data_IF_859521654437
#
_entry.id   IF_859521654437
#
_cell.length_a   1.000
_cell.length_b   1.000
_cell.length_c   1.000
_cell.angle_alpha   90.00
_cell.angle_beta   90.00
_cell.angle_gamma   90.00
#
_symmetry.space_group_name_H-M   'P 1'
#
loop_
_entity.id
_entity.type
_entity.pdbx_description
1 polymer ?
#
# COMPACT_ATOMS: atom_id res chain seq x y z
N UNK A 1 25.34 27.30 19.63
CA UNK A 1 25.24 25.77 18.50
C UNK A 1 24.33 25.19 19.33
N UNK A 2 23.65 24.64 20.93
CA UNK A 2 22.98 24.01 21.39
C UNK A 2 21.09 23.82 20.51
N UNK A 3 20.95 25.62 20.14
CA UNK A 3 19.66 25.35 20.30
C UNK A 3 19.01 25.20 18.75
N UNK A 4 19.91 24.95 18.42
CA UNK A 4 19.69 24.65 16.10
C UNK A 4 19.74 23.02 16.38
N UNK A 5 20.59 22.79 17.04
CA UNK A 5 19.98 20.88 17.22
C UNK A 5 18.92 20.23 17.78
N UNK A 6 19.01 21.27 19.13
CA UNK A 6 17.49 20.71 19.84
C UNK A 6 16.56 20.92 18.94
N UNK A 7 16.64 22.14 18.15
CA UNK A 7 15.47 22.03 16.88
C UNK A 7 15.23 21.36 16.11
N UNK A 8 16.43 20.92 15.87
CA UNK A 8 16.41 20.00 14.24
C UNK A 8 16.42 18.59 14.85
N UNK A 9 16.21 18.21 15.44
CA UNK A 9 15.95 16.83 16.21
C UNK A 9 14.52 16.50 16.85
N UNK A 10 14.50 18.16 16.95
CA UNK A 10 12.90 18.04 17.92
C UNK A 10 11.87 17.79 16.46
N UNK A 11 12.21 18.61 15.52
CA UNK A 11 11.54 18.27 13.93
C UNK A 11 11.41 16.88 13.22
N UNK A 12 12.69 16.41 13.48
CA UNK A 12 12.82 15.05 13.14
C UNK A 12 11.99 14.08 13.74
N UNK A 13 12.29 14.37 15.15
CA UNK A 13 11.08 13.52 15.70
C UNK A 13 9.45 13.74 15.38
N UNK A 14 9.00 15.09 15.52
CA UNK A 14 7.56 15.42 14.81
C UNK A 14 7.46 14.41 13.60
N UNK A 15 8.28 14.80 12.46
CA UNK A 15 8.33 14.30 11.20
C UNK A 15 8.32 12.96 10.91
N UNK A 16 9.16 11.78 11.24
CA UNK A 16 9.49 10.55 11.35
C UNK A 16 7.80 10.01 11.23
N UNK A 17 7.48 9.98 12.66
CA UNK A 17 5.98 9.21 12.69
C UNK A 17 4.87 9.53 11.30
N UNK A 18 4.76 10.75 10.79
CA UNK A 18 4.32 11.20 9.67
C UNK A 18 4.74 10.42 8.46
N UNK A 19 6.40 10.44 8.50
CA UNK A 19 6.93 9.85 7.09
C UNK A 19 6.58 8.13 7.29
N UNK A 20 6.36 7.97 8.09
CA UNK A 20 6.35 6.20 8.30
C UNK A 20 4.95 5.89 7.88
N UNK A 21 3.99 6.61 7.95
CA UNK A 21 2.47 6.30 8.26
C UNK A 21 2.61 6.79 6.34
N UNK A 22 2.92 7.75 5.87
CA UNK A 22 2.77 8.06 4.56
C UNK A 22 3.37 6.88 3.66
N UNK A 23 4.79 6.26 4.07
CA UNK A 23 5.87 5.53 3.46
C UNK A 23 4.45 4.05 3.35
N UNK A 24 3.66 3.81 4.43
CA UNK A 24 3.01 2.57 4.55
C UNK A 24 2.45 2.42 3.75
N UNK A 25 1.23 3.52 3.52
CA UNK A 25 0.26 4.05 2.90
C UNK A 25 0.56 3.59 1.11
N UNK A 26 1.78 4.37 0.99
CA UNK A 26 2.65 4.39 -0.57
C UNK A 26 3.20 2.71 -0.87
N UNK A 27 3.99 2.40 -0.30
CA UNK A 27 4.00 0.69 -0.05
C UNK A 27 3.20 0.02 -0.63
N UNK A 28 2.16 0.02 0.43
CA UNK A 28 1.29 -0.99 -0.10
C UNK A 28 0.48 -0.58 -1.55
N UNK A 29 -0.15 0.53 -1.75
CA UNK A 29 -0.72 1.36 -3.06
C UNK A 29 -0.08 0.63 -4.49
N UNK A 30 1.66 0.91 -3.73
CA UNK A 30 2.59 0.46 -5.13
C UNK A 30 2.17 -0.62 -5.60
N UNK A 31 2.71 -1.46 -4.70
CA UNK A 31 2.93 -3.01 -4.41
C UNK A 31 1.50 -3.44 -4.51
N UNK A 32 -0.20 -2.72 -4.34
CA UNK A 32 -1.23 -3.74 -4.90
C UNK A 32 -1.18 -3.36 -6.01
N UNK A 33 -1.40 -1.73 -6.72
CA UNK A 33 -1.49 -1.51 -7.74
C UNK A 33 -0.64 -2.48 -9.15
N UNK A 34 0.28 -2.80 -8.73
CA UNK A 34 1.64 -3.44 -9.36
C UNK A 34 1.01 -4.62 -9.56
N UNK A 35 0.19 -5.40 -8.86
CA UNK A 35 -0.70 -6.99 -9.01
C UNK A 35 -1.33 -6.78 -10.00
N UNK A 36 -1.55 -5.39 -10.28
CA UNK A 36 -2.52 -5.59 -12.32
C UNK A 36 -2.16 -4.70 -12.83
N UNK A 37 -0.63 -4.82 -13.09
CA UNK A 37 0.56 -3.78 -13.79
C UNK A 37 -0.45 -2.59 -14.17
N UNK A 38 -0.32 -1.61 -13.13
CA UNK A 38 -0.82 -0.11 -12.79
C UNK A 38 0.48 0.23 -12.37
N UNK A 39 0.94 1.29 -12.77
CA UNK A 39 2.58 1.90 -12.23
C UNK A 39 1.29 3.30 -11.08
N UNK A 40 1.75 3.36 -9.80
CA UNK A 40 1.08 3.92 -9.19
C UNK A 40 1.94 5.55 -9.33
N UNK A 41 3.07 5.70 -10.07
CA UNK A 41 3.53 6.92 -9.96
C UNK A 41 2.98 7.45 -11.31
N UNK A 42 2.09 6.79 -11.95
CA UNK A 42 1.51 7.34 -13.19
C UNK A 42 0.28 8.42 -12.84
N UNK A 43 -0.26 8.26 -11.70
CA UNK A 43 -1.05 8.69 -10.90
C UNK A 43 -0.92 10.00 -10.33
N UNK A 44 -1.81 10.52 -10.36
CA UNK A 44 -2.27 11.75 -9.02
C UNK A 44 -2.74 10.93 -7.94
N UNK A 45 -2.37 10.68 -7.12
CA UNK A 45 -2.90 9.66 -5.81
C UNK A 45 -2.88 10.44 -4.62
N UNK A 46 -3.68 11.21 -4.42
CA UNK A 46 -4.18 12.38 -3.00
C UNK A 46 -3.49 11.53 -2.24
N UNK A 47 -2.89 12.63 -1.26
CA UNK A 47 -2.32 12.18 -0.16
C UNK A 47 -3.26 12.08 0.96
N UNK A 48 -4.18 12.17 1.01
CA UNK A 48 -5.50 11.74 2.02
C UNK A 48 -5.39 10.27 1.41
N UNK A 49 -5.30 9.73 0.21
CA UNK A 49 -5.62 8.20 -0.07
C UNK A 49 -4.69 7.28 0.40
N UNK A 50 -3.70 7.78 0.18
CA UNK A 50 -2.20 7.56 0.61
C UNK A 50 -2.38 6.90 2.54
N UNK A 51 -2.60 7.81 3.06
CA UNK A 51 -3.03 7.62 4.74
C UNK A 51 -3.86 6.89 4.76
N UNK A 52 -5.25 6.69 4.52
CA UNK A 52 -6.19 5.91 4.27
C UNK A 52 -5.25 4.30 4.10
N UNK A 53 -4.60 3.71 3.20
CA UNK A 53 -4.10 2.29 3.06
C UNK A 53 -3.18 2.56 3.42
N UNK A 54 -2.29 3.26 4.63
CA UNK A 54 -1.48 3.38 5.30
C UNK A 54 -1.44 2.06 6.30
N UNK A 55 -2.96 1.96 7.15
CA UNK A 55 -3.22 1.40 8.30
C UNK A 55 -3.46 -0.19 7.50
N UNK A 56 -3.52 -0.13 6.48
CA UNK A 56 -3.53 -1.75 6.08
C UNK A 56 -1.89 -2.64 6.96
N UNK A 57 -0.97 -2.07 6.17
CA UNK A 57 0.27 -2.83 6.44
C UNK A 57 0.73 -2.49 8.07
N UNK A 58 0.30 -1.10 8.69
CA UNK A 58 0.46 -0.95 10.29
C UNK A 58 -0.50 -1.96 10.62
N UNK A 59 -1.77 -2.51 10.57
CA UNK A 59 -2.19 -3.46 11.67
C UNK A 59 -0.92 -4.70 11.84
N UNK A 60 -0.83 -5.23 10.69
CA UNK A 60 0.29 -5.91 10.54
C UNK A 60 0.81 -6.43 12.27
N UNK A 61 0.92 -7.99 12.28
CA UNK A 61 1.61 -8.09 14.01
C UNK A 61 2.77 -8.02 13.95
N UNK A 62 3.67 -8.10 13.06
CA UNK A 62 4.98 -7.50 12.43
C UNK A 62 5.26 -6.52 12.44
N UNK A 63 4.84 -5.23 12.26
CA UNK A 63 5.15 -4.28 12.50
C UNK A 63 4.96 -3.49 13.36
N UNK A 64 3.79 -4.21 14.51
CA UNK A 64 3.60 -3.68 15.31
C UNK A 64 4.16 -4.04 16.68
N UNK A 65 4.48 -5.34 16.77
CA UNK A 65 5.87 -5.77 17.20
C UNK A 65 7.17 -4.83 17.15
N UNK A 66 7.79 -4.99 15.71
CA UNK A 66 8.78 -3.70 15.44
C UNK A 66 8.70 -2.39 16.32
N UNK A 67 7.30 -1.87 16.23
CA UNK A 67 7.28 -0.79 16.65
C UNK A 67 7.52 -0.68 18.51
N UNK A 68 6.67 -1.79 18.41
CA UNK A 68 6.73 -2.00 19.98
C UNK A 68 8.19 -1.83 20.84
N UNK A 69 9.26 -2.54 20.19
CA UNK A 69 10.27 -3.43 20.29
C UNK A 69 11.31 -1.89 20.15
N UNK A 70 10.58 -0.87 19.36
CA UNK A 70 11.48 0.53 19.22
C UNK A 70 11.42 1.22 20.18
N UNK A 71 10.10 1.03 20.36
CA UNK A 71 9.46 1.76 21.74
C UNK A 71 10.31 1.75 23.10
N UNK A 72 10.36 0.65 23.20
CA UNK A 72 11.21 -0.29 24.31
C UNK A 72 12.76 0.15 24.35
N UNK A 73 13.39 0.12 23.44
CA UNK A 73 14.55 0.39 23.07
C UNK A 73 14.80 1.52 23.83
N UNK A 74 14.04 2.97 22.46
CA UNK A 74 14.01 4.55 22.94
C UNK A 74 13.34 4.75 24.62
N UNK A 75 13.11 4.00 25.11
CA UNK A 75 12.42 3.86 26.56
C UNK A 75 13.74 3.70 27.16
N UNK A 76 14.28 2.78 27.01
CA UNK A 76 15.72 2.13 27.77
C UNK A 76 16.87 3.19 27.80
N UNK A 77 16.84 3.54 27.01
CA UNK A 77 18.11 4.69 26.14
C UNK A 77 17.73 5.49 26.90
N UNK A 78 16.82 6.10 26.99
CA UNK A 78 15.91 7.88 27.69
C UNK A 78 16.61 7.52 29.15
N UNK A 79 16.02 6.53 29.77
CA UNK A 79 16.23 5.93 31.20
C UNK A 79 17.85 6.00 31.70
N UNK A 80 18.90 5.11 30.87
CA UNK A 80 20.24 5.90 31.15
C UNK A 80 20.61 6.99 30.76
N UNK A 81 20.29 7.47 29.96
CA UNK A 81 20.82 9.04 29.66
C UNK A 81 20.43 9.73 31.03
N UNK A 82 19.08 10.08 31.55
CA UNK A 82 17.99 10.12 32.33
C UNK A 82 19.49 10.24 34.00
N UNK A 83 20.14 8.67 33.84
CA UNK A 83 20.44 8.52 35.23
C UNK A 83 22.15 8.94 35.20
N UNK A 84 22.34 9.12 33.82
CA UNK A 84 23.76 8.72 33.88
C UNK A 84 24.53 10.48 33.89
N UNK A 85 25.38 10.57 34.83
CA UNK A 85 25.93 11.94 35.51
C UNK A 85 26.73 12.85 34.47
N UNK A 86 26.34 13.93 34.03
CA UNK A 86 26.65 14.79 33.07
C UNK A 86 28.08 14.96 32.10
N UNK A 87 29.20 14.16 33.12
CA UNK A 87 30.45 14.90 32.73
C UNK A 87 31.24 13.53 32.11
N UNK A 88 31.10 12.56 31.84
CA UNK A 88 32.17 10.97 31.60
C UNK A 88 31.77 11.09 29.76
N UNK A 89 33.09 11.56 29.28
CA UNK A 89 33.58 11.05 27.86
C UNK A 89 32.60 9.50 27.13
N UNK A 90 32.47 8.94 28.04
CA UNK A 90 31.87 7.70 28.24
C UNK A 90 30.58 7.81 27.36
N UNK A 91 29.67 8.42 28.16
CA UNK A 91 28.14 9.12 27.91
C UNK A 91 28.31 9.32 26.88
N UNK A 92 29.39 10.33 25.90
CA UNK A 92 28.77 10.65 24.85
C UNK A 92 29.25 9.62 23.91
N UNK A 93 29.93 8.83 23.69
CA UNK A 93 30.31 7.81 22.60
C UNK A 93 28.71 6.53 22.78
N UNK A 94 28.22 6.28 24.20
CA UNK A 94 27.15 5.24 24.44
C UNK A 94 26.20 6.40 23.70
N UNK A 95 25.94 7.67 23.97
CA UNK A 95 24.81 7.73 23.06
C UNK A 95 25.18 8.25 21.65
N UNK A 96 26.53 8.57 21.18
CA UNK A 96 26.29 8.23 19.23
C UNK A 96 26.24 6.53 18.98
N UNK A 97 26.33 5.75 19.82
CA UNK A 97 26.00 4.17 19.28
C UNK A 97 24.64 4.08 19.81
N UNK A 98 23.89 4.77 20.52
CA UNK A 98 22.45 4.71 20.32
C UNK A 98 21.88 5.43 19.33
N UNK A 99 22.12 6.66 18.96
CA UNK A 99 21.75 7.21 17.57
C UNK A 99 21.99 6.47 16.59
N UNK A 100 23.29 5.95 16.21
CA UNK A 100 23.57 4.71 15.16
C UNK A 100 22.76 3.66 15.08
N UNK A 101 22.30 3.09 16.36
CA UNK A 101 21.24 1.96 16.42
C UNK A 101 19.87 2.12 15.89
N UNK A 102 19.67 3.60 16.48
CA UNK A 102 18.39 3.95 16.04
C UNK A 102 18.02 3.92 14.55
N UNK A 103 19.27 4.78 13.69
CA UNK A 103 18.76 4.51 12.23
C UNK A 103 18.77 3.61 11.87
N UNK A 104 19.99 2.24 12.20
CA UNK A 104 19.28 1.08 11.62
C UNK A 104 17.96 0.19 12.42
N UNK A 105 17.50 0.46 12.75
CA UNK A 105 16.11 0.15 13.36
C UNK A 105 14.67 0.72 12.56
N UNK A 106 15.18 1.90 11.77
CA UNK A 106 14.41 2.73 11.34
C UNK A 106 14.14 2.00 9.95
N UNK A 107 16.03 1.76 9.41
CA UNK A 107 15.84 1.01 7.95
C UNK A 107 14.68 0.01 8.39
N UNK A 108 15.51 -0.85 9.45
CA UNK A 108 14.84 -2.20 9.32
C UNK A 108 13.24 -2.22 9.03
N UNK A 109 12.94 -1.09 10.22
CA UNK A 109 10.89 -0.99 10.32
C UNK A 109 10.50 -1.33 8.47
N UNK A 110 11.40 0.12 7.93
CA UNK A 110 11.14 0.27 6.95
C UNK A 110 10.58 -1.08 5.96
N UNK A 111 11.64 -2.07 5.69
CA UNK A 111 11.77 -3.01 5.10
C UNK A 111 10.54 -3.96 5.71
N UNK A 112 10.37 -3.96 6.96
CA UNK A 112 9.45 -4.97 7.62
C UNK A 112 7.95 -4.44 6.73
N UNK A 113 8.07 -3.02 7.13
CA UNK A 113 6.55 -2.26 6.78
C UNK A 113 6.30 -2.93 5.10
N UNK A 114 7.24 -2.40 4.29
CA UNK A 114 7.75 -3.14 2.65
C UNK A 114 7.16 -4.31 2.58
N UNK A 115 8.04 -5.25 3.42
CA UNK A 115 7.20 -7.00 3.21
C UNK A 115 5.52 -7.24 4.16
N UNK A 116 5.14 -6.35 4.72
CA UNK A 116 3.85 -6.58 5.45
C UNK A 116 2.89 -6.20 4.10
N UNK A 117 3.16 -4.90 3.82
CA UNK A 117 2.75 -3.69 2.68
C UNK A 117 2.42 -4.72 1.70
N UNK A 118 3.11 -5.40 0.84
CA UNK A 118 3.81 -6.18 -0.21
C UNK A 118 2.97 -8.04 0.14
N UNK A 119 2.62 -8.41 1.26
CA UNK A 119 1.80 -9.22 1.88
C UNK A 119 0.33 -8.99 1.83
N UNK A 120 -0.05 -8.06 2.25
CA UNK A 120 -1.63 -7.25 2.35
C UNK A 120 -1.60 -6.92 0.93
N UNK A 121 -1.23 -6.72 0.03
CA UNK A 121 -1.37 -6.27 -1.18
C UNK A 121 -1.67 -7.49 -2.24
N UNK A 122 -0.93 -8.71 -1.58
CA UNK A 122 -1.34 -9.54 -2.72
C UNK A 122 -2.52 -10.24 -2.24
N UNK A 123 -2.75 -10.71 -0.73
CA UNK A 123 -4.15 -11.28 -0.11
C UNK A 123 -5.07 -10.56 -0.95
N UNK A 124 -4.88 -8.43 -0.93
CA UNK A 124 -6.31 -8.01 -1.40
C UNK A 124 -6.66 -8.32 -3.23
N UNK A 125 -5.44 -8.33 -3.65
CA UNK A 125 -5.83 -8.84 -5.13
C UNK A 125 -6.03 -10.56 -5.39
N UNK A 126 -5.81 -11.04 -4.61
CA UNK A 126 -6.45 -12.34 -4.76
C UNK A 126 -8.03 -12.48 -4.51
N UNK A 127 -8.17 -11.38 -3.81
CA UNK A 127 -10.20 -11.43 -3.14
C UNK A 127 -10.56 -10.48 -3.96
N UNK A 128 -9.96 -9.77 -5.33
CA UNK A 128 -10.41 -9.01 -6.46
C UNK A 128 -10.29 -10.15 -7.41
N UNK A 129 -9.61 -11.05 -7.55
CA UNK A 129 -9.85 -12.04 -8.45
C UNK A 129 -10.18 -12.74 -8.17
N UNK A 130 -10.67 -13.66 -7.19
CA UNK A 130 -11.60 -14.52 -6.68
C UNK A 130 -13.19 -13.58 -7.03
N UNK A 131 -13.43 -12.51 -6.48
CA UNK A 131 -14.63 -12.20 -6.24
C UNK A 131 -15.11 -11.64 -5.39
N UNK A 132 -14.14 -11.60 -4.65
CA UNK A 132 -14.96 -11.75 -3.07
C UNK A 132 -14.82 -10.79 -1.79
N UNK A 133 -14.28 -9.67 -2.35
CA UNK A 133 -14.10 -8.65 -1.57
C UNK A 133 -14.32 -7.01 -2.28
N UNK A 134 -14.56 -6.61 -3.23
CA UNK A 134 -14.74 -5.97 -3.98
C UNK A 134 -16.17 -5.21 -4.52
N UNK A 135 -16.02 -3.92 -4.01
CA UNK A 135 -17.41 -3.07 -3.90
C UNK A 135 -17.84 -2.91 -5.67
N UNK A 136 -19.34 -3.27 -6.00
CA UNK A 136 -19.27 -3.14 -7.60
C UNK A 136 -19.77 -1.79 -7.76
N UNK A 137 -19.31 -0.91 -7.92
CA UNK A 137 -20.34 0.37 -7.91
C UNK A 137 -19.66 0.53 -9.68
N UNK A 138 -20.57 0.36 -10.51
CA UNK A 138 -20.04 0.10 -11.89
C UNK A 138 -20.56 1.17 -12.49
N UNK A 139 -19.70 2.24 -13.13
CA UNK A 139 -19.91 3.59 -13.79
C UNK A 139 -21.18 2.96 -14.93
N UNK A 140 -22.38 3.98 -15.74
CA UNK A 140 -22.57 3.09 -16.86
C UNK A 140 -22.13 3.98 -17.89
N UNK A 141 -21.58 2.66 -19.40
CA UNK A 141 -21.12 3.38 -20.22
C UNK A 141 -22.01 3.76 -20.99
N UNK A 142 -21.77 4.27 -22.01
CA UNK A 142 -23.25 4.27 -23.58
C UNK A 142 -23.03 3.26 -24.48
N UNK A 143 -24.21 2.50 -23.85
CA UNK A 143 -24.22 1.10 -24.87
C UNK A 143 -24.06 1.43 -26.50
N UNK A 144 -24.50 2.86 -26.97
CA UNK A 144 -24.41 3.52 -28.45
C UNK A 144 -23.39 3.28 -28.91
N UNK A 145 -21.93 3.30 -28.47
CA UNK A 145 -21.11 3.25 -28.87
C UNK A 145 -20.57 1.57 -29.75
N UNK A 146 -19.69 1.19 -30.94
CA UNK A 146 -19.71 0.33 -31.73
C UNK A 146 -18.19 -0.11 -31.18
N UNK A 147 -17.96 0.05 -30.16
CA UNK A 147 -16.57 -0.10 -29.57
C UNK A 147 -16.86 -1.64 -28.92
N UNK A 148 -15.88 -2.50 -28.95
CA UNK A 148 -15.03 -4.03 -28.99
C UNK A 148 -15.14 -3.88 -27.40
N UNK A 149 -14.59 -2.74 -26.95
CA UNK A 149 -14.38 -2.59 -25.51
C UNK A 149 -16.01 -2.31 -24.34
N UNK A 150 -16.48 -1.36 -25.20
CA UNK A 150 -18.10 -0.90 -24.85
C UNK A 150 -18.54 -2.57 -24.20
N UNK A 151 -18.63 -3.00 -25.79
CA UNK A 151 -19.25 -4.05 -25.56
C UNK A 151 -18.87 -5.08 -24.45
N UNK A 152 -17.41 -5.34 -24.76
CA UNK A 152 -16.96 -6.27 -23.58
C UNK A 152 -17.47 -5.86 -21.71
N UNK A 153 -16.93 -4.58 -21.65
CA UNK A 153 -17.15 -4.09 -20.41
C UNK A 153 -18.89 -4.16 -20.19
N UNK A 154 -20.14 -3.79 -20.66
CA UNK A 154 -21.25 -4.21 -20.93
C UNK A 154 -21.51 -5.56 -20.13
N UNK A 155 -20.96 -6.58 -21.18
CA UNK A 155 -21.10 -7.83 -21.63
C UNK A 155 -20.85 -8.58 -19.34
N UNK A 156 -19.35 -7.94 -19.04
CA UNK A 156 -18.73 -7.94 -18.03
C UNK A 156 -20.07 -7.16 -16.86
N UNK A 157 -20.29 -6.23 -17.01
CA UNK A 157 -20.77 -5.62 -16.13
C UNK A 157 -22.60 -6.40 -16.19
N UNK A 158 -22.98 -7.30 -17.18
CA UNK A 158 -24.28 -8.00 -16.76
C UNK A 158 -24.10 -9.15 -15.97
N UNK A 159 -23.01 -9.74 -16.95
CA UNK A 159 -22.58 -11.09 -16.19
C UNK A 159 -22.07 -11.02 -14.99
N UNK A 160 -22.14 -9.73 -13.59
CA UNK A 160 -21.81 -9.16 -12.56
C UNK A 160 -20.32 -9.90 -12.60
N UNK A 161 -19.23 -9.73 -13.38
CA UNK A 161 -17.88 -10.36 -13.13
C UNK A 161 -17.04 -9.11 -13.21
N UNK A 162 -18.09 -7.54 -13.22
CA UNK A 162 -16.54 -6.34 -12.71
C UNK A 162 -16.59 -6.30 -11.32
N UNK A 163 -15.18 -5.91 -11.32
CA UNK A 163 -14.50 -5.90 -9.69
C UNK A 163 -13.86 -4.42 -9.61
N UNK A 164 -14.04 -3.51 -8.30
CA UNK A 164 -13.69 -2.96 -8.85
C UNK A 164 -11.96 -2.91 -7.87
N UNK A 165 -11.34 -2.56 -8.52
CA UNK A 165 -9.86 -2.37 -8.19
C UNK A 165 -9.09 -1.33 -7.47
N UNK A 166 -9.78 0.00 -7.60
CA UNK A 166 -9.35 1.24 -7.00
C UNK A 166 -10.16 2.25 -7.61
N UNK A 167 -10.87 3.47 -6.75
CA UNK A 167 -11.30 4.32 -7.08
C UNK A 167 -10.43 5.59 -7.12
N UNK A 168 -9.83 6.72 -8.03
CA UNK A 168 -9.25 7.65 -8.09
C UNK A 168 -10.26 8.94 -8.50
N UNK A 169 -9.79 9.56 -8.14
CA UNK A 169 -10.72 10.89 -8.18
C UNK A 169 -11.25 11.09 -9.78
N UNK A 170 -10.41 11.39 -10.69
CA UNK A 170 -10.86 11.06 -12.45
C UNK A 170 -11.20 10.03 -12.78
N UNK A 171 -10.94 8.84 -11.95
CA UNK A 171 -10.86 7.34 -12.85
C UNK A 171 -11.16 6.38 -11.85
N UNK A 172 -11.70 5.39 -12.24
CA UNK A 172 -12.09 4.22 -11.55
C UNK A 172 -11.20 2.98 -12.50
N UNK A 173 -10.75 2.42 -12.30
CA UNK A 173 -10.01 1.20 -12.23
C UNK A 173 -10.71 -0.35 -11.94
N UNK A 174 -11.05 -0.63 -12.66
CA UNK A 174 -12.41 -2.48 -12.75
C UNK A 174 -11.88 -3.48 -13.79
N UNK A 175 -11.54 -4.20 -12.67
CA UNK A 175 -11.26 -5.69 -13.46
C UNK A 175 -12.69 -6.68 -13.90
N UNK A 176 -13.04 -6.99 -15.34
CA UNK A 176 -13.33 -7.91 -15.43
C UNK A 176 -12.78 -9.45 -15.68
N UNK A 177 -13.09 -10.04 -14.79
CA UNK A 177 -13.13 -11.52 -14.83
C UNK A 177 -13.53 -12.67 -15.98
N UNK A 178 -12.63 -12.91 -16.60
CA UNK A 178 -12.99 -14.30 -17.55
C UNK A 178 -13.70 -15.21 -16.93
N UNK A 179 -14.54 -15.87 -17.74
CA UNK A 179 -15.86 -16.77 -17.50
C UNK A 179 -14.92 -18.42 -16.41
N UNK A 180 -15.47 -18.85 -15.83
CA UNK A 180 -14.98 -19.43 -14.39
C UNK A 180 -14.05 -20.67 -14.89
N UNK A 181 -13.72 -21.05 -16.40
CA UNK A 181 -12.60 -22.08 -16.69
C UNK A 181 -11.36 -21.20 -16.51
N UNK A 182 -11.16 -19.83 -16.80
CA UNK A 182 -9.78 -18.81 -16.92
C UNK A 182 -10.41 -18.46 -15.73
N UNK A 183 -9.84 -18.33 -14.39
CA UNK A 183 -9.49 -17.55 -13.25
C UNK A 183 -8.66 -16.80 -13.36
N UNK A 184 -7.59 -16.79 -13.92
CA UNK A 184 -6.15 -16.58 -14.21
C UNK A 184 -6.00 -15.36 -15.26
N UNK A 185 -7.29 -14.59 -16.17
CA UNK A 185 -7.28 -14.02 -17.01
C UNK A 185 -8.15 -12.81 -16.70
N UNK A 186 -8.68 -12.00 -17.10
CA UNK A 186 -9.36 -10.98 -16.97
C UNK A 186 -9.25 -9.61 -17.56
N UNK A 187 -10.40 -8.35 -17.96
CA UNK A 187 -9.43 -7.64 -19.02
C UNK A 187 -9.63 -6.16 -17.58
N UNK A 188 -8.86 -5.25 -17.47
CA UNK A 188 -8.62 -4.57 -16.68
C UNK A 188 -8.97 -3.32 -17.42
N UNK A 189 -9.76 -2.56 -17.27
CA UNK A 189 -10.74 -1.23 -17.51
C UNK A 189 -10.27 0.02 -16.77
N UNK A 190 -9.97 1.18 -17.55
CA UNK A 190 -9.95 2.10 -16.71
C UNK A 190 -11.18 3.31 -17.17
N UNK A 191 -12.36 3.46 -16.34
CA UNK A 191 -12.85 4.59 -16.64
C UNK A 191 -12.98 5.79 -16.10
N UNK A 192 -13.43 6.86 -16.62
CA UNK A 192 -13.60 8.22 -16.54
C UNK A 192 -15.10 8.68 -15.48
N UNK A 193 -15.14 9.56 -14.69
CA UNK A 193 -16.04 9.68 -13.51
C UNK A 193 -17.39 10.13 -14.58
N UNK A 194 -17.14 10.12 -16.19
CA UNK A 194 -18.40 10.11 -16.80
C UNK A 194 -18.67 8.91 -17.89
N UNK A 195 -18.28 8.02 -17.43
CA UNK A 195 -18.94 6.32 -17.79
C UNK A 195 -17.92 6.53 -19.19
N UNK A 196 -16.80 7.07 -19.62
CA UNK A 196 -16.16 7.01 -20.70
C UNK A 196 -14.93 5.86 -20.03
N UNK A 197 -14.97 4.49 -21.30
CA UNK A 197 -13.43 3.76 -21.41
C UNK A 197 -12.23 4.46 -21.80
N UNK A 198 -11.23 4.98 -20.40
CA UNK A 198 -10.21 5.20 -21.18
C UNK A 198 -9.07 4.79 -21.42
N UNK A 199 -9.44 3.60 -21.16
CA UNK A 199 -8.09 2.10 -21.66
C UNK A 199 -8.91 1.28 -21.05
N UNK A 200 -8.27 -0.14 -21.92
CA UNK A 200 -8.82 -1.52 -21.31
C UNK A 200 -7.17 -2.35 -22.31
N UNK A 201 -7.06 -3.17 -21.27
CA UNK A 201 -5.85 -3.97 -21.41
C UNK A 201 -6.35 -5.43 -20.84
N UNK A 202 -5.71 -6.55 -21.56
CA UNK A 202 -6.05 -8.16 -20.95
C UNK A 202 -5.01 -8.44 -19.99
N UNK A 203 -4.99 -8.93 -18.88
CA UNK A 203 -4.41 -9.15 -18.19
C UNK A 203 -4.06 -10.60 -17.45
N UNK A 204 -3.12 -11.46 -17.46
CA UNK A 204 -2.76 -12.29 -16.82
C UNK A 204 -2.29 -12.55 -15.63
N UNK A 205 -2.71 -13.30 -14.49
CA UNK A 205 -1.99 -13.72 -13.72
C UNK A 205 -1.00 -14.69 -13.62
N UNK A 206 0.21 -14.63 -13.35
CA UNK A 206 1.21 -15.33 -13.69
C UNK A 206 1.69 -16.37 -12.21
N UNK A 207 0.71 -17.14 -11.71
CA UNK A 207 0.83 -17.58 -10.17
C UNK A 207 1.32 -19.28 -10.61
N UNK A 208 2.04 -19.24 -9.42
CA UNK A 208 2.71 -21.14 -9.39
C UNK A 208 1.42 -21.78 -8.73
N UNK A 209 0.26 -21.28 -8.66
CA UNK A 209 -0.64 -22.00 -7.99
C UNK A 209 -2.12 -21.22 -8.30
N UNK A 210 -2.42 -21.40 -9.62
CA UNK A 210 -3.54 -21.13 -10.26
C UNK A 210 -4.94 -22.20 -9.77
N UNK A 211 -4.17 -23.88 -9.40
CA UNK A 211 -5.60 -24.60 -9.27
C UNK A 211 -5.99 -23.86 -7.80
N UNK A 212 -5.18 -23.34 -6.81
CA UNK A 212 -5.64 -22.78 -5.36
C UNK A 212 -6.97 -21.54 -5.80
N UNK A 213 -6.75 -21.08 -6.70
CA UNK A 213 -7.55 -19.83 -7.06
C UNK A 213 -8.70 -20.14 -8.08
N UNK A 214 -8.91 -21.38 -8.61
CA UNK A 214 -9.91 -21.64 -9.19
C UNK A 214 -11.05 -22.64 -8.53
N UNK A 215 -11.14 -22.91 -7.56
CA UNK A 215 -11.99 -23.85 -7.03
C UNK A 215 -13.30 -22.67 -6.32
N UNK A 216 -14.21 -23.33 -6.50
CA UNK A 216 -15.18 -22.21 -6.12
C UNK A 216 -15.71 -22.59 -4.49
#
# INVERSE_FOLDING_TARGET
MGAVRTALVDALFAALPVALVYFSGWAYLTSYLGQFGIDATQFDVSFTTVLVYAFVPLQSCMVLGAIAVIVVLGFIGFLIEFHAKEDSKGVRTVAASFGLFAVVLVVVLLFIIKAAATTAARDMSDNVWKGEKSQSVVPLVDPRKDDPSVKLYNACRDGRRLRQVIGLPNQLFLMCRSAVDECNRGTLFAVSSEGKILYSADKVREEINVRKICQP
#
